data_IF_717234317858
#
_entry.id   IF_717234317858
#
_cell.length_a   1.000
_cell.length_b   1.000
_cell.length_c   1.000
_cell.angle_alpha   90.00
_cell.angle_beta   90.00
_cell.angle_gamma   90.00
#
_symmetry.space_group_name_H-M   'P 1'
#
loop_
_entity.id
_entity.type
_entity.pdbx_description
1 polymer ?
#
# COMPACT_ATOMS: atom_id res chain seq x y z
N UNK A 1 -17.63 14.65 -0.38
CA UNK A 1 -18.56 14.04 -1.08
C UNK A 1 -19.51 13.41 0.35
N UNK A 2 -20.59 13.06 0.27
CA UNK A 2 -21.37 12.92 1.09
C UNK A 2 -21.45 11.08 1.24
N UNK A 3 -21.11 10.25 2.19
CA UNK A 3 -21.17 8.68 1.90
C UNK A 3 -22.33 8.28 1.27
N UNK A 4 -22.31 7.25 0.41
CA UNK A 4 -23.39 6.85 0.05
C UNK A 4 -23.92 5.71 0.62
N UNK A 5 -25.32 6.19 0.65
CA UNK A 5 -26.03 4.60 1.75
C UNK A 5 -25.57 3.21 1.15
N UNK A 6 -26.23 2.58 2.07
CA UNK A 6 -25.46 1.45 2.51
C UNK A 6 -26.67 0.33 1.75
N UNK A 7 -26.57 -0.35 0.38
CA UNK A 7 -27.75 -0.63 -0.45
C UNK A 7 -28.17 -0.14 -1.49
N UNK A 8 -27.63 1.28 -1.54
CA UNK A 8 -27.92 1.97 -2.82
C UNK A 8 -26.68 1.53 -4.14
N UNK A 9 -27.30 1.73 -5.39
CA UNK A 9 -26.37 1.46 -6.59
C UNK A 9 -25.00 1.99 -6.72
N UNK A 10 -24.86 3.21 -5.86
CA UNK A 10 -23.82 4.06 -5.82
C UNK A 10 -22.97 3.85 -4.79
N UNK A 11 -23.59 3.49 -3.63
CA UNK A 11 -22.73 2.55 -2.94
C UNK A 11 -21.93 0.90 -2.88
N UNK A 12 -22.55 0.24 -3.99
CA UNK A 12 -22.43 -0.85 -4.66
C UNK A 12 -21.24 -0.70 -5.24
N UNK A 13 -21.66 0.69 -6.60
CA UNK A 13 -20.60 1.15 -7.37
C UNK A 13 -19.05 1.57 -7.08
N UNK A 14 -19.35 2.48 -5.53
CA UNK A 14 -17.67 2.63 -5.24
C UNK A 14 -17.19 1.42 -4.12
N UNK A 15 -18.19 0.30 -3.86
CA UNK A 15 -17.80 -0.81 -2.87
C UNK A 15 -16.89 -1.28 -4.23
N UNK A 16 -17.49 -1.90 -5.48
CA UNK A 16 -16.74 -2.57 -6.73
C UNK A 16 -15.34 -1.55 -6.60
N UNK A 17 -15.76 -0.27 -6.81
CA UNK A 17 -14.31 0.06 -7.78
C UNK A 17 -13.39 0.20 -6.36
N UNK A 18 -13.29 0.30 -5.28
CA UNK A 18 -12.54 0.10 -4.05
C UNK A 18 -11.67 -1.52 -3.70
N UNK A 19 -12.57 -2.56 -4.39
CA UNK A 19 -12.09 -3.99 -4.79
C UNK A 19 -11.25 -4.24 -5.61
N UNK A 20 -9.88 -4.63 -5.43
CA UNK A 20 -9.22 -5.18 -6.14
C UNK A 20 -7.41 -4.55 -5.83
N UNK A 21 -6.61 -5.26 -6.37
CA UNK A 21 -4.97 -4.62 -6.09
C UNK A 21 -5.02 -3.44 -7.62
N UNK A 22 -4.60 -2.54 -7.20
CA UNK A 22 -4.57 -1.69 -8.34
C UNK A 22 -3.09 -1.62 -8.34
N UNK A 23 -2.65 -0.85 -9.48
CA UNK A 23 -1.41 -0.52 -9.54
C UNK A 23 -0.55 0.12 -8.59
N UNK A 24 0.49 -0.14 -8.10
CA UNK A 24 1.19 0.00 -6.69
C UNK A 24 1.40 1.47 -6.63
N UNK A 25 1.18 2.46 -8.04
CA UNK A 25 1.76 3.64 -7.97
C UNK A 25 1.32 4.68 -6.97
N UNK A 26 -0.04 4.68 -6.18
CA UNK A 26 -0.50 5.46 -5.06
C UNK A 26 -0.42 4.55 -4.05
N UNK A 27 0.36 3.69 -3.64
CA UNK A 27 0.45 2.55 -2.14
C UNK A 27 1.35 3.73 -0.87
N UNK A 28 1.12 3.40 -0.04
CA UNK A 28 2.09 3.96 0.98
C UNK A 28 2.42 2.28 2.14
N UNK A 29 3.71 2.55 1.62
CA UNK A 29 4.37 1.24 2.39
C UNK A 29 3.97 1.78 3.97
N UNK A 30 4.36 2.77 4.62
CA UNK A 30 4.19 2.76 5.58
C UNK A 30 3.01 2.29 6.62
N UNK A 31 1.96 3.08 5.97
CA UNK A 31 0.21 2.64 6.39
C UNK A 31 -0.21 1.32 5.89
N UNK A 32 0.73 1.22 4.96
CA UNK A 32 0.17 -1.03 3.88
C UNK A 32 -0.95 0.00 3.43
N UNK A 33 -1.17 1.05 2.94
CA UNK A 33 -2.14 1.21 2.25
C UNK A 33 -1.98 1.69 0.97
N UNK A 34 -2.86 0.68 0.24
CA UNK A 34 -3.47 1.45 -0.99
C UNK A 34 -4.32 2.93 -1.26
N UNK A 35 -4.13 3.79 -1.50
CA UNK A 35 -5.09 5.13 -2.39
C UNK A 35 -5.12 4.43 -3.80
N UNK A 36 -6.40 5.08 -4.32
CA UNK A 36 -7.15 4.71 -5.09
C UNK A 36 -6.68 5.53 -6.76
N UNK A 37 -6.30 6.96 -6.45
CA UNK A 37 -5.47 7.58 -7.22
C UNK A 37 -4.74 8.95 -6.92
N UNK A 38 -3.59 9.66 -7.35
CA UNK A 38 -3.07 10.97 -7.20
C UNK A 38 -4.25 11.57 -5.70
N UNK A 39 -4.90 11.99 -5.73
CA UNK A 39 -5.53 13.02 -4.79
C UNK A 39 -5.95 12.31 -3.56
N UNK A 40 -6.22 10.87 -3.54
CA UNK A 40 -6.44 10.18 -2.16
C UNK A 40 -5.06 10.24 -1.74
N UNK A 41 -3.69 9.69 -2.44
CA UNK A 41 -2.91 9.65 -1.82
C UNK A 41 -2.31 11.05 -1.23
N UNK A 42 -2.52 12.33 -1.96
CA UNK A 42 -2.20 13.24 -1.37
C UNK A 42 -2.63 13.58 0.00
N UNK A 43 -3.93 13.63 0.19
CA UNK A 43 -4.69 13.53 1.43
C UNK A 43 -4.94 12.56 2.71
N UNK A 44 -4.18 11.53 2.00
CA UNK A 44 -3.65 10.03 3.11
C UNK A 44 -2.11 10.86 3.18
N UNK A 45 -1.63 11.38 2.61
CA UNK A 45 -0.06 11.51 3.34
C UNK A 45 -0.15 13.09 4.28
N UNK A 46 -1.34 13.79 4.15
CA UNK A 46 -1.78 14.89 4.80
C UNK A 46 -2.46 14.46 6.73
N UNK A 47 -2.70 13.51 6.04
CA UNK A 47 -4.08 12.54 7.56
C UNK A 47 -2.82 12.80 8.66
N UNK A 48 -3.37 13.17 9.73
CA UNK A 48 -3.06 12.47 10.87
C UNK A 48 -2.57 11.52 11.28
N UNK A 49 -3.50 10.09 10.89
CA UNK A 49 -2.83 9.04 10.80
C UNK A 49 -1.98 8.68 10.04
N UNK A 50 -1.59 9.07 9.42
CA UNK A 50 -0.06 8.80 8.12
C UNK A 50 1.27 9.63 9.16
N UNK A 51 0.59 11.13 9.61
CA UNK A 51 1.72 11.76 10.08
C UNK A 51 2.36 10.91 11.65
N UNK A 52 1.31 10.60 12.46
CA UNK A 52 1.56 9.96 13.27
C UNK A 52 2.50 8.26 13.44
N UNK A 53 2.35 7.90 12.15
CA UNK A 53 3.33 6.57 11.81
C UNK A 53 4.42 7.16 10.98
N UNK A 54 4.70 8.57 10.72
CA UNK A 54 5.51 9.18 10.39
C UNK A 54 6.72 9.16 11.68
N UNK A 55 6.47 9.72 12.67
CA UNK A 55 6.65 9.61 13.48
C UNK A 55 7.58 8.50 14.31
N UNK A 56 7.03 7.61 14.29
CA UNK A 56 7.37 6.52 14.83
C UNK A 56 8.54 5.94 14.16
N UNK A 57 8.13 6.14 12.90
CA UNK A 57 9.49 5.46 11.53
C UNK A 57 10.64 6.76 11.97
N UNK A 58 10.16 7.73 12.37
CA UNK A 58 11.68 8.54 12.55
C UNK A 58 12.35 8.79 13.66
N UNK A 59 11.42 7.92 14.82
CA UNK A 59 12.54 7.40 15.62
C UNK A 59 14.20 6.31 15.21
N UNK A 60 13.89 5.33 14.59
CA UNK A 60 14.61 4.38 13.87
C UNK A 60 14.04 3.93 12.44
N UNK A 61 14.54 5.36 11.42
CA UNK A 61 14.09 5.55 10.16
C UNK A 61 15.47 4.37 9.07
N UNK A 62 16.60 4.23 9.52
CA UNK A 62 17.35 3.61 9.07
C UNK A 62 17.63 1.87 9.38
N UNK A 63 16.38 1.61 10.49
CA UNK A 63 15.97 -0.01 10.67
C UNK A 63 14.45 -0.08 9.73
N UNK A 64 13.84 0.98 9.76
CA UNK A 64 12.27 0.67 8.74
C UNK A 64 12.47 0.17 7.34
N UNK A 65 14.12 1.28 6.77
CA UNK A 65 14.09 0.99 5.44
C UNK A 65 14.74 -0.53 5.38
N UNK A 66 15.47 -0.87 5.94
CA UNK A 66 16.54 -1.89 6.08
C UNK A 66 15.41 -3.28 6.20
N UNK A 67 14.85 -3.36 7.11
CA UNK A 67 13.87 -4.21 6.99
C UNK A 67 12.74 -3.88 5.58
N UNK A 68 12.56 -2.95 4.93
CA UNK A 68 11.29 -2.95 3.96
C UNK A 68 12.32 -3.54 2.76
N UNK A 69 13.67 -3.07 2.50
CA UNK A 69 14.78 -3.71 1.59
C UNK A 69 14.91 -4.81 1.85
N UNK A 70 15.20 -5.27 2.93
CA UNK A 70 15.26 -7.32 3.02
C UNK A 70 14.20 -7.69 3.18
N UNK A 71 12.84 -7.19 3.23
CA UNK A 71 12.11 -8.33 2.62
C UNK A 71 11.19 -8.26 1.03
N UNK A 72 11.93 -6.63 0.22
CA UNK A 72 11.76 -6.47 -0.69
C UNK A 72 12.25 -7.60 -1.95
N UNK A 73 14.08 -7.76 -1.36
CA UNK A 73 15.13 -8.49 -1.63
C UNK A 73 14.11 -9.83 -1.63
N UNK A 74 14.07 -10.42 -0.64
CA UNK A 74 13.65 -12.16 -0.58
C UNK A 74 12.61 -12.57 -1.24
N UNK A 75 11.38 -11.69 -1.27
CA UNK A 75 9.93 -11.66 -1.82
C UNK A 75 10.71 -11.62 -3.41
N UNK A 76 11.53 -10.98 -3.96
CA UNK A 76 11.65 -10.34 -5.15
C UNK A 76 12.21 -11.67 -5.83
N UNK A 77 13.32 -12.19 -5.14
CA UNK A 77 13.94 -13.35 -5.67
C UNK A 77 13.27 -14.92 -5.24
N UNK A 78 12.37 -14.56 -4.65
CA UNK A 78 11.16 -16.04 -4.39
C UNK A 78 10.32 -15.80 -5.65
N UNK A 79 9.85 -14.78 -5.38
CA UNK A 79 9.21 -14.68 -6.73
C UNK A 79 9.66 -14.88 -8.27
N UNK A 80 11.10 -14.32 -8.50
CA UNK A 80 12.21 -15.02 -9.95
C UNK A 80 12.34 -16.39 -9.96
N UNK A 81 12.40 -17.29 -8.76
CA UNK A 81 12.71 -18.52 -8.84
C UNK A 81 11.44 -19.39 -8.70
N UNK A 82 10.42 -18.70 -8.42
CA UNK A 82 9.16 -19.43 -8.85
C UNK A 82 8.47 -19.36 -9.91
N UNK A 83 8.92 -18.25 -10.85
CA UNK A 83 8.73 -18.06 -11.98
C UNK A 83 9.33 -18.25 -13.29
N UNK A 84 10.40 -17.96 -12.71
CA UNK A 84 11.84 -18.84 -14.09
C UNK A 84 12.43 -19.39 -13.88
N UNK A 85 12.31 -20.27 -12.58
CA UNK A 85 13.19 -21.85 -12.22
C UNK A 85 14.40 -21.56 -11.83
N UNK A 86 14.51 -20.60 -11.58
CA UNK A 86 15.93 -19.85 -10.90
C UNK A 86 16.15 -20.61 -9.83
N UNK A 87 16.22 -21.86 -9.94
CA UNK A 87 16.93 -22.77 -8.45
C UNK A 87 18.48 -22.95 -9.30
N UNK A 88 19.14 -22.32 -8.58
CA UNK A 88 20.31 -22.84 -8.07
C UNK A 88 20.53 -24.35 -7.72
N UNK A 89 21.00 -24.97 -8.18
CA UNK A 89 21.07 -26.31 -7.19
C UNK A 89 21.80 -26.42 -6.06
#
# INVERSE_FOLDING_TARGET
MPRAEVGTPKYLANAMKSKGLQKLRWYCQVCQKQCRDENGFKCHTQSEAHLRQMLVVGENAGRHISDFSSQFQSEFVTLLSRRYGLLYS
#
